data_IF_627262948370
#
_entry.id   IF_627262948370
#
_cell.length_a   1.000
_cell.length_b   1.000
_cell.length_c   1.000
_cell.angle_alpha   90.00
_cell.angle_beta   90.00
_cell.angle_gamma   90.00
#
_symmetry.space_group_name_H-M   'P 1'
#
loop_
_entity.id
_entity.type
_entity.pdbx_description
1 polymer ?
#
# COMPACT_ATOMS: atom_id res chain seq x y z
N UNK A 1 -13.75 -28.33 19.44
CA UNK A 1 -13.37 -27.05 20.66
C UNK A 1 -14.59 -26.34 21.21
N UNK A 2 -14.44 -25.78 22.71
CA UNK A 2 -15.05 -25.50 23.58
C UNK A 2 -15.15 -23.75 22.53
N UNK A 3 -16.42 -23.33 22.18
CA UNK A 3 -16.74 -21.72 22.02
C UNK A 3 -16.02 -20.93 23.13
N UNK A 4 -16.49 -21.56 24.48
CA UNK A 4 -16.03 -20.25 25.58
C UNK A 4 -14.67 -20.16 25.67
N UNK A 5 -13.79 -20.66 25.44
CA UNK A 5 -12.13 -20.73 25.08
C UNK A 5 -11.58 -19.67 24.34
N UNK A 6 -12.41 -19.12 23.53
CA UNK A 6 -11.98 -17.94 22.23
C UNK A 6 -11.04 -17.26 22.44
N UNK A 7 -11.82 -16.10 23.54
CA UNK A 7 -10.68 -15.16 24.43
C UNK A 7 -9.04 -15.99 24.96
N UNK A 8 -9.13 -16.92 25.08
CA UNK A 8 -8.09 -17.38 25.56
C UNK A 8 -7.12 -17.71 24.18
N UNK A 9 -7.44 -18.20 23.49
CA UNK A 9 -7.01 -18.63 21.99
C UNK A 9 -7.01 -17.33 21.38
N UNK A 10 -7.47 -15.98 20.88
CA UNK A 10 -7.85 -14.83 20.40
C UNK A 10 -7.80 -14.16 21.51
N UNK A 11 -7.20 -13.05 22.02
CA UNK A 11 -7.09 -12.54 23.07
C UNK A 11 -8.07 -11.33 22.43
N UNK A 12 -8.86 -10.31 23.34
CA UNK A 12 -9.83 -9.57 22.48
C UNK A 12 -9.06 -7.98 21.72
N UNK A 13 -7.93 -7.98 22.50
CA UNK A 13 -7.27 -6.76 21.82
C UNK A 13 -6.84 -7.10 20.68
N UNK A 14 -6.10 -8.45 20.01
CA UNK A 14 -5.92 -8.70 18.27
C UNK A 14 -7.19 -8.84 18.32
N UNK A 15 -8.98 -9.57 18.78
CA UNK A 15 -10.03 -9.27 17.80
C UNK A 15 -10.15 -8.01 17.40
N UNK A 16 -9.74 -6.70 18.43
CA UNK A 16 -10.34 -5.82 18.35
C UNK A 16 -9.45 -4.98 17.02
N UNK A 17 -8.19 -5.50 16.40
CA UNK A 17 -7.49 -5.23 15.35
C UNK A 17 -8.13 -5.83 13.85
N UNK A 18 -8.69 -6.61 14.05
CA UNK A 18 -9.39 -7.51 12.96
C UNK A 18 -10.84 -6.64 12.51
N UNK A 19 -11.61 -6.82 13.72
CA UNK A 19 -12.84 -5.69 13.97
C UNK A 19 -12.44 -4.46 13.21
N UNK A 20 -11.35 -3.62 13.65
CA UNK A 20 -11.37 -2.24 13.03
C UNK A 20 -10.57 -2.26 11.92
N UNK A 21 -10.07 -3.50 11.16
CA UNK A 21 -10.11 -3.45 9.67
C UNK A 21 -11.24 -3.72 8.78
N UNK A 22 -12.15 -4.21 9.89
CA UNK A 22 -13.65 -4.06 8.81
C UNK A 22 -14.59 -3.89 9.36
N UNK A 23 -14.95 -2.85 9.74
CA UNK A 23 -15.83 -1.60 10.76
C UNK A 23 -15.29 -0.41 9.09
N UNK A 24 -16.43 -0.36 8.63
CA UNK A 24 -16.52 0.86 7.81
C UNK A 24 -16.86 0.38 6.03
N UNK A 25 -17.07 -1.15 6.24
CA UNK A 25 -17.39 -1.57 4.89
C UNK A 25 -19.24 -1.76 4.94
N UNK A 26 -19.93 -1.35 3.82
CA UNK A 26 -21.22 -1.19 3.69
C UNK A 26 -21.81 -2.38 4.39
N UNK A 27 -23.00 -2.33 5.06
CA UNK A 27 -23.54 -3.37 6.39
C UNK A 27 -23.01 -3.67 7.50
N UNK A 28 -22.03 -3.62 7.26
CA UNK A 28 -20.68 -4.56 8.79
C UNK A 28 -20.68 -3.45 9.85
N UNK A 29 -21.52 -3.59 10.24
CA UNK A 29 -21.40 -2.87 11.56
C UNK A 29 -20.61 -3.57 13.01
N UNK A 30 -20.12 -2.93 13.43
CA UNK A 30 -19.00 -3.68 14.83
C UNK A 30 -19.53 -4.67 15.72
N UNK A 31 -20.82 -4.79 15.62
CA UNK A 31 -21.16 -6.48 16.21
C UNK A 31 -21.04 -7.60 15.15
N UNK A 32 -21.19 -7.26 13.83
CA UNK A 32 -21.44 -7.86 13.19
C UNK A 32 -20.10 -8.35 12.65
N UNK A 33 -19.43 -7.72 13.12
CA UNK A 33 -17.31 -7.84 12.89
C UNK A 33 -17.03 -8.36 14.01
N UNK A 34 -17.47 -8.48 15.19
CA UNK A 34 -17.47 -9.16 16.19
C UNK A 34 -17.83 -10.72 16.28
N UNK A 35 -19.00 -10.95 15.48
CA UNK A 35 -19.48 -12.22 15.56
C UNK A 35 -18.42 -13.09 14.09
N UNK A 36 -18.08 -11.90 13.37
CA UNK A 36 -17.83 -12.60 11.97
C UNK A 36 -16.27 -13.18 12.96
N UNK A 37 -15.38 -12.22 13.35
CA UNK A 37 -13.74 -12.93 13.62
C UNK A 37 -14.02 -14.08 14.39
N UNK A 38 -15.35 -13.78 15.39
CA UNK A 38 -15.04 -14.66 16.56
C UNK A 38 -15.46 -16.54 16.04
N UNK A 39 -16.50 -15.74 14.36
CA UNK A 39 -16.24 -17.41 14.51
C UNK A 39 -15.62 -17.78 13.36
N UNK A 40 -15.19 -17.03 12.56
CA UNK A 40 -13.62 -17.21 11.76
C UNK A 40 -12.61 -17.66 13.00
N UNK A 41 -12.28 -17.09 14.10
CA UNK A 41 -11.40 -17.82 14.80
C UNK A 41 -11.86 -19.29 15.61
N UNK A 42 -13.42 -19.40 15.82
CA UNK A 42 -13.57 -20.99 15.81
C UNK A 42 -13.51 -21.99 14.83
N UNK A 43 -13.83 -21.42 13.65
CA UNK A 43 -13.48 -22.64 12.49
C UNK A 43 -11.97 -23.19 11.92
N UNK A 44 -11.13 -22.14 11.94
CA UNK A 44 -9.91 -22.12 12.07
C UNK A 44 -9.34 -23.40 13.20
N UNK A 45 -9.50 -23.11 14.66
CA UNK A 45 -9.11 -24.08 15.80
C UNK A 45 -9.57 -25.17 15.53
N UNK A 46 -11.20 -25.48 15.07
CA UNK A 46 -12.06 -26.27 14.65
C UNK A 46 -11.12 -27.12 14.00
N UNK A 47 -11.10 -26.84 12.64
CA UNK A 47 -10.69 -27.13 11.37
C UNK A 47 -9.09 -27.88 11.76
N UNK A 48 -8.30 -26.85 12.35
CA UNK A 48 -6.96 -27.44 12.94
C UNK A 48 -6.56 -28.61 14.33
N UNK A 49 -7.45 -29.27 15.19
CA UNK A 49 -7.71 -29.37 15.96
C UNK A 49 -8.67 -31.08 14.89
N UNK A 50 -8.98 -31.16 14.04
CA UNK A 50 -9.38 -32.61 13.26
C UNK A 50 -8.41 -32.60 12.47
N UNK A 51 -7.67 -31.97 11.88
CA UNK A 51 -6.05 -32.52 11.10
C UNK A 51 -5.19 -32.54 12.30
N UNK A 52 -5.42 -32.80 13.58
CA UNK A 52 -4.24 -33.54 14.71
C UNK A 52 -2.98 -32.27 14.72
N UNK A 53 -3.15 -31.00 14.48
CA UNK A 53 -2.28 -29.99 14.14
C UNK A 53 -2.23 -29.33 15.43
N UNK A 54 -1.48 -28.96 16.44
CA UNK A 54 -0.94 -28.56 17.52
C UNK A 54 -0.94 -26.57 17.25
N UNK A 55 -1.46 -25.65 17.58
CA UNK A 55 -1.48 -24.46 16.82
C UNK A 55 -0.69 -23.89 18.37
N UNK A 56 -0.01 -23.06 18.35
CA UNK A 56 0.43 -22.24 19.50
C UNK A 56 -0.80 -21.70 20.45
N UNK A 57 -0.94 -21.33 21.43
CA UNK A 57 -1.97 -20.57 22.19
C UNK A 57 -1.28 -18.95 22.80
N UNK A 58 -1.19 -17.70 22.63
CA UNK A 58 -2.53 -17.34 21.95
C UNK A 58 -1.94 -17.33 20.04
N UNK A 59 -3.02 -17.65 19.32
CA UNK A 59 -2.72 -17.59 18.24
C UNK A 59 -1.97 -15.84 18.34
N UNK A 60 -1.46 -15.48 17.07
CA UNK A 60 -1.10 -14.09 16.44
C UNK A 60 -1.68 -13.93 15.87
N UNK A 61 -2.21 -14.65 14.59
CA UNK A 61 -2.84 -14.50 13.18
C UNK A 61 -4.66 -15.46 12.82
N UNK A 62 -5.21 -14.49 12.20
CA UNK A 62 -6.41 -15.42 11.72
C UNK A 62 -6.04 -15.66 10.15
N UNK A 63 -5.27 -17.47 9.99
CA UNK A 63 -5.25 -18.05 8.73
C UNK A 63 -6.77 -18.18 8.30
N UNK A 64 -7.17 -18.50 6.80
CA UNK A 64 -8.56 -19.06 6.41
C UNK A 64 -8.88 -20.46 6.38
N UNK A 65 -9.47 -20.92 7.27
CA UNK A 65 -9.81 -22.44 6.83
C UNK A 65 -10.03 -22.77 5.49
N UNK A 66 -9.55 -23.70 5.34
CA UNK A 66 -9.87 -24.84 4.16
C UNK A 66 -11.38 -25.09 3.60
N UNK A 67 -12.06 -25.10 2.88
CA UNK A 67 -13.45 -25.30 2.15
C UNK A 67 -14.19 -25.31 3.87
N UNK A 68 -15.22 -26.20 3.42
CA UNK A 68 -16.13 -26.06 4.56
C UNK A 68 -15.84 -26.56 5.75
N UNK A 69 -16.39 -25.89 7.15
CA UNK A 69 -16.16 -26.16 8.55
C UNK A 69 -17.29 -26.70 9.19
N UNK A 70 -17.80 -28.02 9.80
CA UNK A 70 -19.22 -27.98 10.32
C UNK A 70 -19.09 -27.08 11.54
N UNK A 71 -20.32 -26.38 11.88
CA UNK A 71 -20.32 -25.50 13.05
C UNK A 71 -22.14 -25.43 13.21
N UNK A 72 -22.44 -25.72 14.78
CA UNK A 72 -23.90 -25.90 14.36
C UNK A 72 -24.43 -24.43 15.24
N UNK A 73 -25.85 -24.63 14.77
CA UNK A 73 -26.69 -23.33 15.38
C UNK A 73 -25.67 -22.45 17.07
N UNK A 74 -26.12 -24.23 17.47
CA UNK A 74 -25.51 -23.72 18.93
C UNK A 74 -24.09 -23.18 19.44
N UNK A 75 -22.96 -23.79 18.57
CA UNK A 75 -21.76 -23.34 18.56
C UNK A 75 -21.52 -21.79 18.21
N UNK A 76 -22.35 -21.71 16.88
CA UNK A 76 -22.44 -19.58 16.98
C UNK A 76 -23.35 -19.41 17.83
N UNK A 77 -24.54 -20.03 18.81
CA UNK A 77 -24.77 -18.56 19.26
C UNK A 77 -23.82 -18.46 20.55
N UNK A 78 -23.19 -19.79 20.96
CA UNK A 78 -22.19 -19.28 22.22
C UNK A 78 -21.08 -18.77 21.77
N UNK A 79 -20.72 -18.52 20.45
CA UNK A 79 -19.51 -17.82 19.76
C UNK A 79 -20.19 -16.27 20.02
N UNK A 80 -21.38 -16.13 19.66
CA UNK A 80 -22.11 -14.51 19.21
C UNK A 80 -22.60 -13.82 20.45
N UNK A 81 -23.04 -14.64 21.35
CA UNK A 81 -23.47 -14.44 22.66
C UNK A 81 -22.99 -14.85 23.91
N UNK A 82 -22.05 -15.24 23.63
CA UNK A 82 -21.35 -15.98 25.56
C UNK A 82 -21.73 -14.94 25.99
N UNK A 83 -21.47 -13.60 26.34
CA UNK A 83 -21.11 -12.81 26.86
C UNK A 83 -22.59 -11.98 27.28
N UNK A 84 -23.99 -12.33 26.98
CA UNK A 84 -25.40 -12.11 27.18
C UNK A 84 -25.98 -13.15 27.48
N UNK A 85 -27.11 -12.61 28.25
CA UNK A 85 -28.19 -13.57 28.43
C UNK A 85 -29.78 -13.72 27.31
N UNK A 86 -29.00 -13.40 26.84
CA UNK A 86 -29.60 -13.34 25.41
C UNK A 86 -28.71 -13.48 24.13
N UNK A 87 -29.36 -14.66 23.75
CA UNK A 87 -28.77 -15.58 22.14
C UNK A 87 -29.45 -16.48 22.21
N UNK A 88 -30.28 -17.05 21.16
CA UNK A 88 -30.64 -18.65 20.95
C UNK A 88 -30.27 -18.75 19.23
N UNK A 89 -30.28 -20.14 19.26
CA UNK A 89 -30.01 -20.89 18.19
C UNK A 89 -30.14 -20.03 16.70
N UNK A 90 -31.49 -19.58 16.76
CA UNK A 90 -32.27 -18.65 16.03
C UNK A 90 -31.86 -17.69 15.50
N UNK A 91 -31.63 -16.75 16.68
CA UNK A 91 -30.42 -15.52 16.66
C UNK A 91 -29.26 -15.79 16.26
N UNK A 92 -28.79 -16.60 16.27
CA UNK A 92 -27.24 -17.21 15.33
C UNK A 92 -27.36 -17.52 14.47
N UNK A 93 -28.47 -18.12 13.82
CA UNK A 93 -28.68 -18.53 12.59
C UNK A 93 -29.10 -17.00 11.55
N UNK A 94 -29.84 -16.40 12.36
CA UNK A 94 -29.70 -14.48 11.74
C UNK A 94 -28.74 -14.20 11.29
N UNK A 95 -28.17 -14.10 12.33
CA UNK A 95 -26.74 -13.54 12.42
C UNK A 95 -25.97 -13.92 11.27
N UNK A 96 -25.62 -15.77 10.78
CA UNK A 96 -24.90 -16.56 9.64
C UNK A 96 -25.39 -15.73 8.64
N UNK A 97 -26.56 -15.34 8.76
CA UNK A 97 -27.62 -15.35 7.18
C UNK A 97 -26.97 -14.10 6.77
N UNK A 98 -27.17 -12.87 7.87
CA UNK A 98 -26.23 -11.56 7.42
C UNK A 98 -25.00 -11.69 7.42
N UNK A 99 -24.03 -12.16 7.29
CA UNK A 99 -22.69 -12.55 7.46
C UNK A 99 -22.84 -12.81 5.99
N UNK A 100 -23.47 -14.29 5.48
CA UNK A 100 -24.10 -14.20 3.76
C UNK A 100 -24.16 -13.65 3.29
N UNK A 101 -25.45 -12.47 3.00
CA UNK A 101 -25.47 -11.42 2.48
C UNK A 101 -24.62 -10.32 2.27
N UNK A 102 -23.74 -10.17 3.23
CA UNK A 102 -21.96 -9.46 3.60
C UNK A 102 -21.40 -9.94 2.23
N UNK A 103 -21.26 -11.07 2.05
CA UNK A 103 -20.46 -11.86 1.21
C UNK A 103 -19.30 -12.55 1.69
N UNK A 104 -19.13 -12.42 3.65
CA UNK A 104 -18.13 -12.91 4.27
C UNK A 104 -18.19 -14.32 4.53
N UNK A 105 -18.96 -15.45 4.40
CA UNK A 105 -19.18 -16.32 4.46
C UNK A 105 -20.26 -16.79 3.55
N UNK A 106 -19.67 -18.27 3.12
CA UNK A 106 -20.67 -19.45 2.82
C UNK A 106 -21.54 -20.44 3.76
N UNK A 107 -22.51 -21.02 3.56
CA UNK A 107 -23.08 -22.21 4.30
C UNK A 107 -23.64 -22.88 3.33
N UNK A 108 -23.69 -24.23 3.92
CA UNK A 108 -24.46 -25.35 3.71
C UNK A 108 -24.45 -26.38 4.46
N UNK A 109 -25.65 -27.21 4.00
CA UNK A 109 -26.10 -27.72 4.82
C UNK A 109 -26.17 -29.56 4.40
N UNK A 110 -25.25 -30.62 5.29
CA UNK A 110 -24.76 -31.76 4.89
C UNK A 110 -25.81 -32.71 5.07
N UNK A 111 -26.87 -32.84 5.36
CA UNK A 111 -27.78 -33.53 6.01
C UNK A 111 -27.99 -33.72 8.01
N UNK A 112 -26.74 -33.08 8.53
CA UNK A 112 -27.13 -33.86 9.80
C UNK A 112 -26.30 -32.23 10.32
N UNK A 113 -25.56 -30.91 10.17
CA UNK A 113 -24.81 -30.20 10.23
C UNK A 113 -24.74 -28.87 9.44
N UNK A 114 -24.94 -27.80 10.05
CA UNK A 114 -24.00 -26.29 8.82
C UNK A 114 -23.07 -26.64 8.70
N UNK A 115 -22.59 -26.62 7.37
CA UNK A 115 -20.94 -26.58 7.39
C UNK A 115 -20.71 -24.89 7.05
N UNK A 116 -19.59 -24.14 7.29
CA UNK A 116 -19.21 -22.75 7.12
C UNK A 116 -18.45 -22.77 6.56
N UNK A 117 -17.75 -21.78 5.30
CA UNK A 117 -16.93 -21.45 4.51
C UNK A 117 -16.34 -19.97 4.95
N UNK A 118 -15.27 -19.61 5.56
CA UNK A 118 -14.98 -18.40 5.19
C UNK A 118 -14.61 -17.99 4.11
N UNK A 119 -15.31 -16.71 3.49
CA UNK A 119 -14.60 -16.21 2.39
C UNK A 119 -13.38 -15.43 2.48
N UNK A 120 -11.95 -15.40 1.36
CA UNK A 120 -11.21 -14.41 1.34
C UNK A 120 -11.58 -13.00 1.04
N UNK A 121 -10.95 -12.53 2.63
CA UNK A 121 -11.26 -10.91 1.88
C UNK A 121 -9.92 -10.24 1.41
N UNK A 122 -9.75 -9.62 0.57
CA UNK A 122 -8.54 -9.33 -0.02
C UNK A 122 -8.06 -8.63 1.02
N UNK A 123 -8.13 -8.28 1.83
CA UNK A 123 -7.99 -7.39 2.37
C UNK A 123 -7.24 -7.63 4.05
N UNK A 124 -7.63 -9.08 4.17
CA UNK A 124 -6.97 -9.83 5.63
C UNK A 124 -6.76 -11.24 5.58
N UNK A 125 -6.91 -11.78 4.12
CA UNK A 125 -6.34 -12.52 3.44
C UNK A 125 -4.75 -12.29 3.18
N UNK A 126 -3.87 -12.68 3.75
CA UNK A 126 -2.79 -12.57 3.87
C UNK A 126 -2.37 -14.07 2.71
N UNK A 127 -2.39 -13.62 1.19
CA UNK A 127 -2.12 -14.70 0.68
C UNK A 127 -1.06 -15.70 1.15
N UNK A 128 -1.34 -16.91 1.11
CA UNK A 128 -0.42 -18.35 0.74
C UNK A 128 0.74 -17.42 -0.15
N UNK A 129 1.90 -17.80 0.29
CA UNK A 129 2.90 -16.99 -0.83
C UNK A 129 2.64 -17.58 -1.95
N UNK A 130 2.09 -16.86 -2.92
CA UNK A 130 1.97 -16.87 -4.34
C UNK A 130 3.70 -16.60 -4.87
N UNK A 131 3.80 -17.29 -5.70
CA UNK A 131 5.41 -17.37 -6.11
C UNK A 131 5.37 -16.12 -6.82
N UNK A 132 6.93 -15.42 -6.33
CA UNK A 132 6.89 -14.35 -6.56
C UNK A 132 6.49 -13.30 -7.72
N UNK A 133 5.17 -12.45 -7.55
CA UNK A 133 4.95 -12.08 -8.73
C UNK A 133 5.75 -11.17 -9.85
N UNK A 134 6.54 -11.87 -10.49
CA UNK A 134 7.22 -11.16 -11.71
C UNK A 134 6.82 -9.83 -11.74
N UNK A 135 7.88 -8.89 -11.62
CA UNK A 135 7.69 -7.29 -11.90
C UNK A 135 8.45 -6.98 -13.13
N UNK A 136 7.78 -5.88 -14.21
CA UNK A 136 8.79 -5.15 -15.02
C UNK A 136 8.51 -4.07 -15.08
N UNK A 137 9.83 -2.78 -15.49
CA UNK A 137 9.15 -1.55 -15.52
C UNK A 137 9.21 -1.29 -16.89
N UNK A 138 8.40 -0.02 -17.02
CA UNK A 138 7.50 0.17 -18.04
C UNK A 138 7.23 1.71 -18.76
N UNK A 139 7.00 1.98 -19.36
CA UNK A 139 6.58 3.40 -19.65
C UNK A 139 5.32 3.79 -19.34
N UNK A 140 5.01 4.60 -18.12
CA UNK A 140 4.13 5.17 -17.85
C UNK A 140 2.73 5.33 -18.88
N UNK A 141 1.87 4.99 -18.73
CA UNK A 141 0.23 4.71 -19.91
C UNK A 141 -0.82 5.95 -19.16
N UNK A 142 -0.89 6.98 -19.31
CA UNK A 142 -1.90 8.04 -19.38
C UNK A 142 -3.36 7.50 -19.00
N UNK A 143 -3.54 6.57 -20.07
CA UNK A 143 -4.75 5.81 -20.40
C UNK A 143 -5.01 4.71 -19.34
N UNK A 144 -4.15 4.12 -18.74
CA UNK A 144 -4.10 2.89 -18.48
C UNK A 144 -3.97 3.46 -16.44
N UNK A 145 -2.84 4.04 -16.65
CA UNK A 145 -2.24 3.98 -15.07
C UNK A 145 -2.28 5.21 -14.45
N UNK A 146 -3.40 6.29 -14.87
CA UNK A 146 -3.24 7.82 -14.31
C UNK A 146 -3.99 7.08 -13.25
N UNK A 147 -5.13 6.69 -13.42
CA UNK A 147 -6.13 6.87 -12.26
C UNK A 147 -5.58 5.63 -10.95
N UNK A 148 -4.81 4.29 -11.35
CA UNK A 148 -4.68 3.62 -10.49
C UNK A 148 -3.32 4.08 -10.00
N UNK A 149 -2.20 5.28 -10.42
CA UNK A 149 -1.17 5.25 -9.75
C UNK A 149 -1.61 6.74 -8.87
N UNK A 150 -2.65 7.43 -9.39
CA UNK A 150 -3.11 8.11 -8.32
C UNK A 150 -3.74 7.65 -7.42
N UNK A 151 -4.73 6.32 -7.05
CA UNK A 151 -5.26 5.96 -6.25
C UNK A 151 -4.38 5.50 -4.87
N UNK A 152 -2.86 4.79 -5.43
CA UNK A 152 -2.06 4.85 -4.88
C UNK A 152 -1.41 5.64 -4.46
N UNK A 153 -0.44 6.81 -5.15
CA UNK A 153 0.40 7.93 -4.61
C UNK A 153 -0.72 8.86 -3.43
N UNK A 154 -2.59 8.23 -3.12
CA UNK A 154 -3.01 9.41 -2.62
C UNK A 154 -3.14 8.66 -1.00
N UNK A 155 -2.81 7.37 -0.52
CA UNK A 155 -2.17 6.38 0.53
C UNK A 155 -0.67 7.27 1.08
N UNK A 156 0.14 7.35 0.31
CA UNK A 156 1.32 8.25 0.33
C UNK A 156 1.44 9.66 1.11
N UNK A 157 0.16 10.06 0.50
CA UNK A 157 -0.04 11.64 0.96
C UNK A 157 -1.26 11.63 1.76
N UNK A 158 -1.88 10.89 2.25
CA UNK A 158 -3.52 10.96 3.02
C UNK A 158 -2.77 11.17 4.45
N UNK A 159 -1.71 11.22 5.14
CA UNK A 159 -1.16 11.41 6.42
C UNK A 159 -1.27 12.66 6.79
N UNK A 160 -1.36 13.41 5.61
CA UNK A 160 -1.05 15.17 5.39
C UNK A 160 -2.60 15.36 5.00
N UNK A 161 -3.24 14.69 4.78
CA UNK A 161 -4.93 15.36 4.57
C UNK A 161 -6.06 14.21 4.81
N UNK A 162 -6.87 14.45 5.32
CA UNK A 162 -8.36 14.22 6.13
C UNK A 162 -9.49 13.87 4.70
N UNK A 163 -8.90 14.35 3.55
CA UNK A 163 -9.82 14.65 2.64
C UNK A 163 -8.98 13.27 1.26
N UNK A 164 -9.59 12.29 1.05
CA UNK A 164 -8.90 11.06 0.77
C UNK A 164 -9.83 11.14 -1.73
N UNK A 165 -11.25 11.25 -1.66
CA UNK A 165 -11.89 11.50 -3.05
C UNK A 165 -11.43 12.40 -4.01
N UNK A 166 -11.57 13.56 -3.53
CA UNK A 166 -11.30 14.68 -4.20
C UNK A 166 -9.93 14.67 -5.05
N UNK A 167 -8.90 14.31 -4.43
CA UNK A 167 -7.46 14.24 -4.33
C UNK A 167 -6.92 13.03 -5.35
N UNK A 168 -7.74 12.27 -5.74
CA UNK A 168 -7.44 11.10 -6.42
C UNK A 168 -7.75 11.34 -8.05
N UNK A 169 -9.02 12.08 -8.03
CA UNK A 169 -9.35 13.08 -9.38
C UNK A 169 -8.20 13.81 -9.95
N UNK A 170 -7.69 15.00 -8.90
CA UNK A 170 -6.94 15.68 -9.40
C UNK A 170 -5.77 15.35 -9.56
N UNK A 171 -4.93 14.38 -8.71
CA UNK A 171 -3.69 13.78 -9.28
C UNK A 171 -3.95 13.14 -10.22
N UNK A 172 -4.88 12.55 -11.09
CA UNK A 172 -5.12 11.15 -12.07
C UNK A 172 -4.62 12.89 -13.03
N UNK A 173 -5.94 13.52 -13.28
CA UNK A 173 -5.73 14.89 -13.64
C UNK A 173 -4.44 15.38 -14.22
N UNK A 174 -3.44 15.69 -12.92
CA UNK A 174 -1.89 16.24 -13.06
C UNK A 174 -1.21 15.24 -14.12
N UNK A 175 -1.25 14.02 -13.46
CA UNK A 175 -0.05 12.80 -14.08
C UNK A 175 -0.56 12.84 -15.99
N UNK A 176 -1.94 13.07 -16.36
CA UNK A 176 -2.09 13.01 -17.31
C UNK A 176 -1.56 14.29 -17.98
N UNK A 177 -1.57 15.55 -17.67
CA UNK A 177 -1.21 16.27 -18.31
C UNK A 177 0.31 16.88 -17.95
N UNK A 178 1.32 16.17 -17.17
CA UNK A 178 2.16 15.77 -17.24
C UNK A 178 3.04 15.39 -17.94
N UNK A 179 2.01 13.82 -18.31
CA UNK A 179 2.39 12.71 -18.96
C UNK A 179 2.59 13.51 -20.62
N UNK A 180 1.74 14.46 -20.99
CA UNK A 180 1.37 15.19 -22.02
C UNK A 180 2.62 16.06 -22.53
N UNK A 181 2.81 16.65 -21.79
CA UNK A 181 4.42 17.19 -21.50
C UNK A 181 5.70 16.85 -22.01
N UNK A 182 5.91 15.85 -21.06
CA UNK A 182 6.55 15.09 -21.16
C UNK A 182 6.74 13.48 -20.39
N UNK A 183 6.70 12.22 -21.44
CA UNK A 183 6.45 10.69 -21.61
C UNK A 183 7.43 10.49 -20.29
N UNK A 184 8.83 10.16 -21.00
CA UNK A 184 9.91 10.38 -20.97
C UNK A 184 10.30 10.00 -19.65
N UNK A 185 10.21 10.66 -18.47
CA UNK A 185 10.35 10.82 -17.36
C UNK A 185 9.18 10.33 -16.28
N UNK A 186 8.12 9.56 -17.06
CA UNK A 186 7.42 8.70 -15.95
C UNK A 186 7.13 7.50 -16.39
N UNK A 187 7.52 6.71 -15.12
CA UNK A 187 7.78 5.31 -15.16
C UNK A 187 6.49 4.63 -14.30
N UNK A 188 6.89 2.88 -14.87
CA UNK A 188 5.96 2.28 -13.28
C UNK A 188 6.86 1.11 -13.81
N UNK A 189 6.56 0.51 -12.18
CA UNK A 189 7.13 -0.85 -11.91
C UNK A 189 5.34 -1.70 -11.79
N UNK A 190 5.59 -2.93 -12.71
CA UNK A 190 4.19 -3.42 -12.97
C UNK A 190 4.56 -4.76 -13.12
N UNK A 191 2.97 -5.35 -12.18
CA UNK A 191 2.80 -6.86 -12.46
C UNK A 191 3.01 -7.40 -13.64
N UNK A 192 3.24 -8.61 -14.12
CA UNK A 192 3.37 -9.24 -15.64
C UNK A 192 2.43 -10.03 -15.37
N UNK A 193 1.42 -10.23 -14.34
CA UNK A 193 0.52 -11.23 -14.51
C UNK A 193 -0.85 -10.83 -14.62
N UNK A 194 -1.40 -9.43 -14.15
CA UNK A 194 -2.25 -8.49 -14.48
C UNK A 194 -2.25 -7.33 -14.72
N UNK A 195 -1.30 -6.76 -15.27
CA UNK A 195 -0.69 -5.44 -16.12
C UNK A 195 -0.57 -4.34 -14.62
N UNK A 196 -1.00 -4.45 -13.30
CA UNK A 196 -1.08 -3.85 -12.15
C UNK A 196 -0.07 -2.73 -12.00
N UNK A 197 -0.01 -1.37 -12.42
CA UNK A 197 1.06 -0.44 -11.59
C UNK A 197 1.06 -1.20 -9.89
N UNK A 198 2.78 -0.87 -9.70
CA UNK A 198 2.81 -1.35 -8.11
C UNK A 198 4.02 -0.39 -7.74
N UNK A 199 4.59 0.17 -8.49
CA UNK A 199 5.62 1.39 -8.60
C UNK A 199 5.44 2.38 -9.19
N UNK A 200 5.77 3.43 -8.87
CA UNK A 200 5.67 4.69 -9.69
C UNK A 200 6.70 5.76 -9.70
N UNK A 201 7.80 6.03 -10.80
CA UNK A 201 8.11 7.43 -10.37
C UNK A 201 8.01 8.31 -11.33
N UNK A 202 8.76 9.85 -11.23
CA UNK A 202 7.84 11.20 -11.71
C UNK A 202 9.45 12.33 -11.61
N UNK A 203 10.19 11.59 -13.05
CA UNK A 203 11.37 13.08 -13.31
C UNK A 203 10.54 14.19 -14.16
N UNK A 204 10.79 15.32 -13.23
CA UNK A 204 9.98 16.05 -13.60
C UNK A 204 10.77 17.40 -14.03
N UNK A 205 11.23 17.33 -15.67
CA UNK A 205 12.71 18.61 -15.93
C UNK A 205 11.96 20.51 -15.49
N UNK A 206 12.64 21.02 -15.04
CA UNK A 206 12.11 22.08 -14.00
C UNK A 206 12.17 23.33 -15.06
N UNK A 207 11.75 24.36 -14.92
CA UNK A 207 11.80 25.76 -15.33
C UNK A 207 12.53 26.82 -14.49
N UNK A 208 13.76 27.09 -15.44
CA UNK A 208 15.04 27.85 -14.36
C UNK A 208 14.10 28.98 -13.68
N UNK A 209 12.83 29.62 -14.12
CA UNK A 209 12.11 30.06 -13.09
C UNK A 209 11.59 29.48 -11.89
N UNK A 210 11.13 28.11 -11.65
CA UNK A 210 10.80 27.32 -11.06
C UNK A 210 12.30 26.63 -9.63
N UNK A 211 13.55 26.85 -10.43
CA UNK A 211 14.61 26.66 -9.15
C UNK A 211 14.25 27.33 -8.10
N UNK A 212 14.33 28.43 -8.51
CA UNK A 212 14.17 29.29 -6.54
C UNK A 212 13.25 28.64 -5.75
N UNK A 213 12.37 27.96 -6.03
CA UNK A 213 11.51 27.16 -5.15
C UNK A 213 12.09 26.16 -4.71
N UNK A 214 13.11 25.46 -5.24
CA UNK A 214 13.75 24.32 -4.37
C UNK A 214 14.26 24.72 -3.19
N UNK A 215 14.64 26.32 -2.77
CA UNK A 215 15.16 27.15 -1.55
C UNK A 215 14.10 27.60 -0.68
N UNK A 216 13.20 27.33 -1.36
CA UNK A 216 11.77 27.77 -0.06
C UNK A 216 11.12 26.03 0.24
N UNK A 217 10.78 26.61 1.62
CA UNK A 217 10.04 25.68 2.05
C UNK A 217 9.32 24.69 1.62
N UNK A 218 9.60 23.67 1.57
CA UNK A 218 8.93 22.35 0.84
C UNK A 218 7.41 22.30 1.35
N UNK A 219 6.92 22.89 2.16
CA UNK A 219 5.68 22.47 2.08
C UNK A 219 4.69 23.58 1.49
N UNK A 220 5.25 24.79 0.70
CA UNK A 220 4.98 25.77 0.07
C UNK A 220 4.19 25.20 -1.51
N UNK A 221 5.31 24.43 -1.93
CA UNK A 221 5.62 23.70 -3.00
C UNK A 221 5.24 22.01 -3.15
N UNK A 222 4.02 21.58 -2.08
CA UNK A 222 3.80 20.17 -2.05
C UNK A 222 2.12 20.71 -2.31
N UNK A 223 2.40 20.42 -4.06
CA UNK A 223 1.33 20.91 -4.56
C UNK A 223 0.28 19.37 -4.76
N UNK A 224 0.64 18.32 -4.77
CA UNK A 224 -0.09 16.94 -4.89
C UNK A 224 -1.17 17.02 -3.32
N UNK A 225 -1.04 17.27 -2.67
CA UNK A 225 -1.77 17.08 -1.51
C UNK A 225 -1.98 18.73 -1.08
N UNK A 226 -2.04 20.00 -1.94
CA UNK A 226 -3.01 21.21 -1.77
C UNK A 226 -3.88 21.31 -2.51
N UNK A 227 -4.90 21.82 -1.42
CA UNK A 227 -6.25 22.37 -2.35
C UNK A 227 -6.49 23.05 -3.73
N UNK A 228 -4.94 23.85 -3.94
CA UNK A 228 -4.67 25.19 -4.71
C UNK A 228 -4.57 23.92 -6.12
N UNK A 229 -5.15 24.60 -6.80
CA UNK A 229 -5.15 24.31 -8.18
C UNK A 229 -3.47 24.81 -9.59
N UNK A 230 -3.32 25.66 -9.05
CA UNK A 230 -1.81 25.57 -9.57
C UNK A 230 -1.27 25.89 -8.62
N UNK A 231 0.07 24.31 -10.05
CA UNK A 231 1.10 24.29 -9.93
C UNK A 231 2.53 24.94 -9.82
N UNK A 232 3.21 25.12 -8.33
CA UNK A 232 4.05 25.98 -8.45
C UNK A 232 5.37 25.86 -9.09
N UNK A 233 5.60 24.42 -9.16
CA UNK A 233 6.97 24.00 -10.16
C UNK A 233 6.20 23.85 -11.86
N UNK A 234 6.81 24.71 -12.58
CA UNK A 234 6.63 24.21 -14.21
C UNK A 234 8.04 23.47 -14.59
N UNK A 235 7.02 22.51 -15.90
CA UNK A 235 7.70 21.63 -16.60
C UNK A 235 8.24 22.15 -17.54
N UNK A 236 9.63 21.81 -17.98
CA UNK A 236 10.45 22.08 -19.55
C UNK A 236 9.54 21.08 -20.39
N UNK A 237 9.57 21.49 -21.27
CA UNK A 237 9.80 20.81 -22.61
C UNK A 237 11.04 20.46 -23.61
N UNK A 238 10.99 19.19 -23.97
CA UNK A 238 12.38 18.76 -24.64
C UNK A 238 12.89 19.55 -26.03
N UNK A 239 14.49 20.34 -25.58
CA UNK A 239 15.10 21.04 -26.26
C UNK A 239 15.07 22.35 -25.67
N UNK A 240 14.57 22.67 -24.63
CA UNK A 240 15.06 23.50 -23.96
C UNK A 240 16.92 23.15 -23.46
N UNK A 241 17.85 24.18 -23.36
CA UNK A 241 18.76 24.21 -23.21
C UNK A 241 18.94 24.71 -21.51
N UNK A 242 18.39 25.52 -21.28
CA UNK A 242 18.52 26.16 -20.08
C UNK A 242 17.68 25.39 -18.88
N UNK A 243 17.54 24.41 -19.17
CA UNK A 243 17.14 22.96 -18.22
C UNK A 243 18.07 22.68 -17.33
N UNK A 244 18.20 22.80 -16.25
CA UNK A 244 19.53 22.52 -15.41
C UNK A 244 18.86 21.40 -14.09
N UNK A 245 17.94 21.41 -14.40
CA UNK A 245 17.31 20.67 -12.92
C UNK A 245 16.00 20.08 -13.31
N UNK A 246 16.27 18.78 -12.82
CA UNK A 246 14.93 17.59 -12.72
C UNK A 246 14.54 17.66 -10.88
N UNK A 247 13.38 17.58 -10.69
CA UNK A 247 12.57 17.48 -9.70
C UNK A 247 12.24 15.68 -9.77
N UNK A 248 12.72 15.20 -8.55
CA UNK A 248 12.02 13.81 -8.46
C UNK A 248 11.23 14.10 -7.56
N UNK A 249 9.66 14.37 -8.49
CA UNK A 249 8.11 14.52 -7.79
C UNK A 249 7.70 13.31 -7.29
N UNK A 250 7.78 12.65 -7.69
CA UNK A 250 7.65 10.94 -6.90
C UNK A 250 9.05 9.68 -7.20
N UNK A 251 8.88 8.73 -6.44
CA UNK A 251 9.52 7.78 -6.31
C UNK A 251 8.48 6.70 -5.62
N UNK A 252 8.42 5.41 -5.91
CA UNK A 252 7.36 4.58 -4.76
C UNK A 252 7.35 2.89 -5.21
N UNK A 253 7.56 2.30 -4.41
CA UNK A 253 6.94 1.13 -5.07
C UNK A 253 6.34 0.56 -3.63
N UNK A 254 5.07 -0.10 -3.55
CA UNK A 254 3.90 -0.52 -2.50
C UNK A 254 4.86 -1.67 -1.94
N UNK A 255 4.52 -1.31 -0.90
CA UNK A 255 5.54 -1.47 0.50
C UNK A 255 5.13 -3.82 0.02
N UNK A 256 4.10 -4.38 -0.50
CA UNK A 256 4.24 -5.63 -0.46
C UNK A 256 5.76 -6.14 -1.77
N UNK A 257 5.54 -5.43 -2.66
CA UNK A 257 6.61 -5.10 -3.94
C UNK A 257 8.14 -4.92 -3.29
N UNK A 258 8.13 -3.85 -2.44
CA UNK A 258 9.40 -2.99 -2.25
C UNK A 258 10.93 -4.22 -1.66
N UNK A 259 11.10 -4.99 -2.71
CA UNK A 259 12.24 -6.10 -2.52
C UNK A 259 13.91 -4.84 -2.64
N UNK A 260 14.54 -5.60 -2.36
CA UNK A 260 16.02 -5.21 -2.84
C UNK A 260 16.10 -5.01 -4.20
N UNK A 261 15.90 -5.98 -5.07
CA UNK A 261 15.62 -6.67 -6.70
C UNK A 261 14.97 -5.71 -7.11
N UNK A 262 13.99 -5.66 -6.34
CA UNK A 262 12.59 -4.61 -7.54
C UNK A 262 13.01 -3.32 -7.41
N UNK A 263 13.69 -2.60 -5.88
CA UNK A 263 14.66 -1.76 -5.70
C UNK A 263 15.57 -1.14 -6.67
N UNK A 264 16.34 -2.16 -6.61
CA UNK A 264 17.87 -1.87 -7.70
C UNK A 264 17.24 -1.51 -9.30
N UNK A 265 16.78 -2.92 -9.43
CA UNK A 265 15.35 -2.89 -10.82
C UNK A 265 14.85 -1.34 -11.38
N UNK A 266 14.55 -0.93 -10.03
CA UNK A 266 13.71 0.28 -10.40
C UNK A 266 14.64 2.03 -10.49
N UNK A 267 15.60 1.92 -9.55
CA UNK A 267 16.85 2.88 -9.29
C UNK A 267 17.86 2.68 -10.89
N UNK A 268 17.97 1.36 -11.04
CA UNK A 268 18.75 1.39 -12.55
C UNK A 268 18.18 2.19 -13.68
N UNK A 269 16.55 1.82 -13.24
CA UNK A 269 15.42 2.50 -14.44
C UNK A 269 15.66 4.19 -14.65
N UNK A 270 15.72 4.75 -13.33
CA UNK A 270 15.76 6.05 -13.10
C UNK A 270 17.52 5.93 -14.10
N UNK A 271 18.10 5.95 -13.47
CA UNK A 271 19.77 5.87 -14.48
C UNK A 271 19.67 6.29 -15.70
N UNK A 272 18.90 5.04 -16.20
CA UNK A 272 18.65 4.72 -18.18
C UNK A 272 17.73 5.99 -18.23
N UNK A 273 16.40 6.48 -17.60
CA UNK A 273 15.66 7.53 -17.87
C UNK A 273 16.42 8.72 -17.69
N UNK A 274 17.43 9.02 -16.73
CA UNK A 274 18.05 10.52 -16.62
C UNK A 274 18.84 10.49 -18.19
N UNK A 275 19.38 9.35 -18.43
CA UNK A 275 20.76 9.34 -19.50
C UNK A 275 19.89 10.15 -20.67
N UNK A 276 18.41 9.44 -20.69
CA UNK A 276 17.73 9.55 -21.98
C UNK A 276 17.08 11.12 -21.67
N UNK A 277 16.88 11.67 -20.25
CA UNK A 277 16.78 13.19 -20.23
C UNK A 277 17.91 13.76 -20.72
N UNK A 278 19.56 13.63 -20.48
CA UNK A 278 20.26 14.22 -20.90
C UNK A 278 20.22 14.25 -22.58
N UNK A 279 20.16 14.03 -23.36
CA UNK A 279 19.36 14.18 -24.46
C UNK A 279 18.54 15.12 -24.88
N UNK A 280 17.94 14.65 -24.33
CA UNK A 280 16.11 16.04 -24.21
C UNK A 280 16.60 17.29 -23.94
N UNK A 281 17.87 17.44 -22.79
CA UNK A 281 17.89 18.60 -21.84
C UNK A 281 19.50 18.25 -21.63
N UNK A 282 20.90 18.74 -22.47
CA UNK A 282 21.80 18.89 -22.53
C UNK A 282 22.44 19.51 -21.22
N UNK A 283 22.08 20.30 -20.38
CA UNK A 283 22.33 20.88 -19.23
C UNK A 283 22.26 20.35 -18.18
N UNK A 284 21.06 19.49 -17.83
CA UNK A 284 20.49 18.56 -17.12
C UNK A 284 21.91 18.04 -15.82
N UNK A 285 22.07 18.63 -14.69
CA UNK A 285 22.82 18.35 -14.14
C UNK A 285 22.43 18.38 -12.77
N UNK A 286 21.50 18.79 -12.40
CA UNK A 286 20.87 19.06 -10.89
C UNK A 286 19.71 17.94 -10.27
N UNK A 287 19.74 16.94 -9.38
CA UNK A 287 18.39 16.52 -8.97
C UNK A 287 18.12 16.68 -7.19
N UNK A 288 17.00 17.26 -7.42
CA UNK A 288 16.12 17.95 -6.40
C UNK A 288 15.02 16.71 -5.83
N UNK A 289 14.84 16.28 -4.78
CA UNK A 289 13.83 15.83 -4.23
C UNK A 289 13.44 16.05 -2.90
N UNK A 290 12.10 16.31 -2.15
CA UNK A 290 11.32 16.47 -1.29
C UNK A 290 11.21 14.99 -0.38
N UNK A 291 11.67 15.40 0.73
CA UNK A 291 11.74 13.67 1.84
C UNK A 291 9.84 14.07 2.39
N UNK A 292 9.10 13.13 2.08
CA UNK A 292 7.48 13.48 2.69
C UNK A 292 7.54 12.45 3.48
N UNK A 293 7.73 10.69 3.39
CA UNK A 293 7.72 10.09 4.88
C UNK A 293 9.04 9.41 4.83
N UNK A 294 9.00 9.54 6.56
CA UNK A 294 10.71 8.74 6.80
C UNK A 294 10.96 7.71 6.43
N UNK A 295 10.04 6.69 6.02
CA UNK A 295 10.92 5.53 5.62
C UNK A 295 11.83 5.65 4.16
N UNK A 296 11.87 6.72 3.83
CA UNK A 296 12.67 6.73 2.52
C UNK A 296 13.96 7.40 2.59
N UNK A 297 13.84 7.61 3.84
CA UNK A 297 15.40 8.48 4.52
C UNK A 297 16.47 7.53 4.10
N UNK A 298 16.37 6.65 4.56
CA UNK A 298 17.70 5.63 4.82
C UNK A 298 17.87 5.25 3.58
N UNK A 299 17.03 4.97 2.43
CA UNK A 299 17.22 5.10 0.86
C UNK A 299 18.20 5.94 0.09
N UNK A 300 17.67 7.21 0.56
CA UNK A 300 18.16 8.94 0.07
C UNK A 300 19.47 8.99 0.55
N UNK A 301 19.84 8.54 1.68
CA UNK A 301 20.65 8.34 2.16
C UNK A 301 22.31 7.66 1.71
N UNK A 302 21.58 6.23 1.30
CA UNK A 302 22.22 5.07 0.78
C UNK A 302 22.42 5.75 -0.50
N UNK A 303 21.53 6.45 -1.59
CA UNK A 303 22.16 6.55 -2.65
C UNK A 303 22.69 8.55 -2.82
N UNK A 304 23.30 8.85 -1.36
CA UNK A 304 23.40 9.64 -1.42
C UNK A 304 23.45 11.04 -1.46
N UNK A 305 22.32 11.39 -1.00
CA UNK A 305 21.47 12.59 -1.34
C UNK A 305 21.79 13.16 -0.04
N UNK A 306 21.88 14.53 -0.12
CA UNK A 306 22.26 15.53 1.08
C UNK A 306 21.01 16.67 1.33
N UNK A 307 20.94 16.46 2.16
CA UNK A 307 19.73 17.78 2.84
C UNK A 307 19.94 19.05 2.98
N UNK A 308 19.36 19.89 1.86
CA UNK A 308 19.54 21.29 2.03
C UNK A 308 18.73 22.48 1.94
N UNK A 309 17.42 21.98 2.77
CA UNK A 309 17.04 22.92 2.97
C UNK A 309 15.63 22.37 3.93
N UNK A 310 15.37 22.55 5.29
CA UNK A 310 14.14 22.19 5.77
C UNK A 310 12.78 22.86 6.18
N UNK A 311 11.80 22.57 6.20
CA UNK A 311 10.48 23.17 6.81
C UNK A 311 10.26 23.55 8.13
N UNK A 312 10.02 25.21 8.43
CA UNK A 312 10.53 25.72 9.53
C UNK A 312 9.05 24.93 10.84
N UNK A 313 8.23 24.57 10.15
CA UNK A 313 6.66 23.66 10.70
C UNK A 313 6.19 22.40 10.67
N UNK A 314 6.99 21.63 9.92
CA UNK A 314 6.91 20.25 9.25
C UNK A 314 8.31 19.32 8.83
N UNK A 315 8.20 18.24 9.22
CA UNK A 315 9.10 17.16 9.42
C UNK A 315 9.58 17.29 7.30
N UNK A 316 8.94 17.95 6.61
CA UNK A 316 9.76 18.05 4.97
C UNK A 316 10.88 18.99 5.09
N UNK A 317 11.51 17.91 4.02
CA UNK A 317 12.73 19.08 3.54
C UNK A 317 12.81 18.23 2.41
N UNK A 318 14.18 19.43 1.49
CA UNK A 318 14.58 19.28 0.29
C UNK A 318 15.87 18.35 0.47
N UNK A 319 16.25 17.44 -0.64
CA UNK A 319 17.00 16.56 -0.33
C UNK A 319 17.46 16.88 -2.24
N UNK A 320 19.00 16.84 -2.51
CA UNK A 320 19.94 17.21 -3.39
C UNK A 320 20.66 16.34 -3.91
N UNK A 321 21.07 15.88 -5.04
CA UNK A 321 22.42 15.42 -5.87
C UNK A 321 22.48 15.73 -6.74
N UNK A 322 23.73 15.75 -7.45
CA UNK A 322 24.15 16.05 -9.25
C UNK A 322 24.00 14.87 -9.66
N UNK A 323 23.42 14.84 -11.01
CA UNK A 323 23.14 13.79 -11.70
C UNK A 323 23.88 12.56 -11.97
N UNK A 324 25.12 13.76 -12.54
CA UNK A 324 26.53 13.10 -12.59
C UNK A 324 27.03 11.92 -11.91
N UNK A 325 26.71 12.41 -10.73
CA UNK A 325 27.07 11.43 -9.04
C UNK A 325 25.80 10.56 -8.95
N UNK A 326 25.11 10.61 -9.17
CA UNK A 326 23.99 9.73 -8.78
C UNK A 326 24.03 8.42 -10.46
N UNK A 327 24.39 9.08 -11.74
CA UNK A 327 25.12 8.15 -12.73
C UNK A 327 25.80 7.16 -12.80
N UNK A 328 26.67 8.06 -11.78
CA UNK A 328 28.38 6.93 -11.62
C UNK A 328 27.74 6.12 -10.19
N UNK A 329 26.81 5.68 -9.35
CA UNK A 329 26.60 4.72 -8.66
C UNK A 329 26.51 3.44 -9.02
N UNK A 330 27.10 2.38 -8.47
CA UNK A 330 26.46 1.13 -8.75
C UNK A 330 25.43 0.77 -7.46
N UNK A 331 24.34 1.06 -8.18
CA UNK A 331 22.88 0.67 -7.49
C UNK A 331 23.01 -0.12 -6.33
N UNK A 332 23.50 -1.55 -6.91
CA UNK A 332 23.66 -2.81 -6.15
C UNK A 332 24.15 -2.78 -4.63
N UNK A 333 25.32 -2.02 -5.37
CA UNK A 333 26.18 -2.06 -3.61
C UNK A 333 25.55 -0.46 -2.80
N UNK A 334 25.20 0.55 -3.05
CA UNK A 334 24.97 1.42 -2.60
C UNK A 334 23.67 1.05 -1.56
N UNK A 335 22.79 0.12 -1.78
CA UNK A 335 21.13 -0.10 -1.19
C UNK A 335 21.23 -1.23 -0.52
N UNK A 336 22.89 -2.05 -0.65
CA UNK A 336 22.93 -3.28 -0.21
C UNK A 336 22.72 -3.88 1.43
N UNK A 337 23.07 -2.74 1.85
CA UNK A 337 22.82 -2.38 3.56
C UNK A 337 21.15 -2.30 3.66
N UNK A 338 20.67 -2.03 3.34
CA UNK A 338 19.44 -1.14 3.48
C UNK A 338 18.74 -2.89 3.36
N UNK A 339 17.31 -2.47 4.91
CA UNK A 339 16.80 -3.89 4.99
C UNK A 339 15.15 -3.64 3.77
N UNK A 340 14.36 -4.38 2.80
CA UNK A 340 13.43 -4.05 2.02
C UNK A 340 12.59 -5.07 2.64
N UNK A 341 12.68 -5.93 3.34
CA UNK A 341 11.98 -6.86 4.37
C UNK A 341 10.24 -6.14 4.13
N UNK A 342 9.47 -6.92 3.93
CA UNK A 342 8.43 -7.02 4.33
C UNK A 342 8.03 -6.50 5.61
N UNK A 343 7.55 -5.66 6.45
CA UNK A 343 7.50 -5.73 7.79
C UNK A 343 7.54 -7.02 8.50
N UNK A 344 8.09 -8.10 8.71
CA UNK A 344 8.17 -9.38 9.07
C UNK A 344 7.33 -9.24 10.16
N UNK A 345 6.12 -9.88 11.07
CA UNK A 345 6.38 -11.16 11.49
C UNK A 345 7.63 -11.50 12.18
N UNK A 346 7.64 -10.77 13.13
CA UNK A 346 8.21 -10.17 14.75
C UNK A 346 7.50 -11.23 15.39
N UNK A 347 7.49 -12.57 15.26
CA UNK A 347 7.72 -13.50 16.54
C UNK A 347 6.75 -13.94 17.48
#
# INVERSE_FOLDING_TARGET
MNPELIDQWFPVDQQRNYISMLVGRVGLTRRRAECFVRLWTYLLLKQQQELGNHLRQPLTNLQIPEGFVACTHREAAQLFYADKDRGSDRAAGMMLDKLIALGLIEKKFDGNTICIQIRPLPNLSFPKSEAPVKLEVNDFNPRTDAVLVASFLVRNYNWMNNNTTAVSHKIAKLLRTWSSQYSTGMRVLRRTDNDRPVGFYLLYPTSTESEKNFFLPPSKILHLSSASEIDPMTMVVPGNGDCTSVFVRSWMIDTPYKTLPNVCRFLEDVQQTLRKMQSDFPNLCDMYAMTIHPSYEELAMALGFQKIAGDPKSSLYWIYRAVDQFLALDIAKSVSSLDFASPDMEV
#
